data_IF_891534116532
#
_entry.id   IF_891534116532
#
_cell.length_a   1.000
_cell.length_b   1.000
_cell.length_c   1.000
_cell.angle_alpha   90.00
_cell.angle_beta   90.00
_cell.angle_gamma   90.00
#
_symmetry.space_group_name_H-M   'P 1'
#
loop_
_entity.id
_entity.type
_entity.pdbx_description
1 polymer ?
#
# COMPACT_ATOMS: atom_id res chain seq x y z
N UNK A 1 0.99 -21.84 -6.49
CA UNK A 1 1.65 -20.81 -7.44
C UNK A 1 2.98 -20.13 -6.77
N UNK A 2 3.96 -20.56 -7.31
CA UNK A 2 4.71 -19.51 -7.30
C UNK A 2 4.93 -18.18 -8.11
N UNK A 3 4.32 -17.09 -7.68
CA UNK A 3 4.45 -15.67 -8.62
C UNK A 3 6.43 -15.77 -8.54
N UNK A 4 7.05 -15.45 -9.53
CA UNK A 4 7.87 -15.50 -9.96
C UNK A 4 8.77 -13.61 -9.28
N UNK A 5 9.79 -13.85 -8.70
CA UNK A 5 10.49 -12.44 -8.04
C UNK A 5 10.12 -11.45 -8.98
N UNK A 6 10.17 -11.85 -10.66
CA UNK A 6 10.24 -10.57 -10.96
C UNK A 6 8.54 -9.93 -11.41
N UNK A 7 7.71 -10.78 -11.18
CA UNK A 7 6.41 -10.74 -11.65
C UNK A 7 5.91 -9.75 -10.11
N UNK A 8 6.31 -10.00 -8.76
CA UNK A 8 6.36 -9.51 -7.93
C UNK A 8 6.60 -7.95 -7.99
N UNK A 9 8.04 -7.58 -8.48
CA UNK A 9 8.58 -6.23 -8.83
C UNK A 9 7.78 -5.58 -9.36
N UNK A 10 7.12 -6.06 -10.57
CA UNK A 10 6.21 -5.33 -11.87
C UNK A 10 4.84 -4.78 -10.99
N UNK A 11 4.13 -5.54 -9.94
CA UNK A 11 3.10 -5.31 -9.39
C UNK A 11 3.50 -4.27 -8.48
N UNK A 12 4.67 -4.07 -7.59
CA UNK A 12 4.50 -3.18 -6.91
C UNK A 12 5.21 -2.14 -7.69
N UNK A 13 5.83 -1.72 -8.66
CA UNK A 13 5.69 -1.01 -9.29
C UNK A 13 4.66 -0.04 -9.94
N UNK A 14 3.61 -0.83 -10.55
CA UNK A 14 2.39 -0.68 -10.91
C UNK A 14 1.44 0.33 -9.99
N UNK A 15 1.75 -0.36 -8.76
CA UNK A 15 1.06 0.43 -7.19
C UNK A 15 1.72 1.51 -6.73
N UNK A 16 3.06 1.53 -7.05
CA UNK A 16 3.61 2.97 -7.22
C UNK A 16 3.36 4.04 -7.79
N UNK A 17 3.22 3.83 -9.22
CA UNK A 17 3.25 4.55 -10.37
C UNK A 17 2.07 5.05 -10.10
N UNK A 18 1.03 3.88 -10.16
CA UNK A 18 -0.64 4.28 -9.61
C UNK A 18 -0.80 5.24 -8.52
N UNK A 19 0.02 5.36 -7.50
CA UNK A 19 -0.06 6.31 -6.17
C UNK A 19 0.37 7.46 -6.62
N UNK A 20 1.82 7.80 -7.57
CA UNK A 20 2.73 8.76 -8.00
C UNK A 20 1.75 9.66 -8.87
N UNK A 21 0.89 8.76 -9.95
CA UNK A 21 0.04 9.85 -10.80
C UNK A 21 -1.09 10.57 -10.23
N UNK A 22 -1.69 9.86 -8.85
CA UNK A 22 -3.28 9.73 -8.14
C UNK A 22 -4.25 9.04 -9.05
N UNK A 23 -3.78 8.14 -9.98
CA UNK A 23 -4.99 7.24 -10.23
C UNK A 23 -5.40 6.52 -9.46
N UNK A 24 -4.46 5.97 -7.98
CA UNK A 24 -4.62 4.64 -7.31
C UNK A 24 -4.90 5.58 -5.84
N UNK A 25 -5.86 5.66 -5.31
CA UNK A 25 -6.10 5.68 -3.41
C UNK A 25 -5.49 5.41 -3.09
N UNK A 26 -4.83 5.29 -1.72
CA UNK A 26 -3.79 4.86 -1.04
C UNK A 26 -4.89 3.89 -0.52
N UNK A 27 -6.11 3.44 -0.21
CA UNK A 27 -6.43 2.43 0.63
C UNK A 27 -6.66 1.43 -0.72
N UNK A 28 -7.31 1.77 -1.56
CA UNK A 28 -7.31 0.68 -2.50
C UNK A 28 -5.54 -0.05 -3.44
N UNK A 29 -4.67 0.96 -3.02
CA UNK A 29 -3.03 0.54 -3.14
C UNK A 29 -3.01 -0.78 -1.97
N UNK A 30 -3.32 -0.57 -1.21
CA UNK A 30 -3.04 -1.22 0.45
C UNK A 30 -3.55 -2.40 0.08
N UNK A 31 -4.68 -2.58 -0.60
CA UNK A 31 -5.58 -3.70 -0.52
C UNK A 31 -4.99 -4.44 -1.65
N UNK A 32 -4.27 -3.97 -2.84
CA UNK A 32 -3.80 -4.18 -3.97
C UNK A 32 -2.58 -4.82 -3.20
N UNK A 33 -1.61 -4.18 -2.80
CA UNK A 33 -0.53 -5.09 -1.75
C UNK A 33 -1.09 -6.29 -0.70
N UNK A 34 -1.96 -6.35 -0.65
CA UNK A 34 -2.54 -7.39 0.13
C UNK A 34 -2.37 -8.34 -0.24
N UNK A 35 -4.14 -8.41 -1.29
CA UNK A 35 -4.27 -9.42 -2.19
C UNK A 35 -3.38 -10.22 -3.28
N UNK A 36 -2.76 -8.96 -4.17
CA UNK A 36 -2.03 -9.31 -5.32
C UNK A 36 -0.79 -9.77 -4.69
N UNK A 37 -0.47 -8.46 -4.26
CA UNK A 37 1.48 -8.84 -3.92
C UNK A 37 1.60 -9.69 -3.18
N UNK A 38 1.02 -10.18 -1.64
CA UNK A 38 1.23 -10.97 -0.97
C UNK A 38 0.05 -12.17 -0.43
N UNK A 39 -0.78 -12.06 -1.10
CA UNK A 39 -1.59 -12.91 -1.04
C UNK A 39 -2.26 -13.53 0.27
N UNK A 40 -2.06 -12.43 1.57
CA UNK A 40 -2.46 -12.58 3.03
C UNK A 40 -3.81 -12.07 2.87
N UNK A 41 -4.88 -12.41 3.99
CA UNK A 41 -5.51 -12.28 4.67
C UNK A 41 -5.54 -10.93 5.62
N UNK A 42 -6.03 -10.77 6.17
CA UNK A 42 -6.00 -8.88 6.71
C UNK A 42 -5.56 -8.93 8.03
N UNK A 43 -5.82 -9.96 8.58
CA UNK A 43 -5.41 -10.26 10.07
C UNK A 43 -3.17 -10.91 9.72
N UNK A 44 -3.02 -11.32 8.88
CA UNK A 44 -1.82 -12.01 8.46
C UNK A 44 -1.23 -10.80 8.22
N UNK A 45 -1.85 -10.04 7.26
CA UNK A 45 -1.01 -8.97 6.67
C UNK A 45 -0.78 -7.58 7.57
N UNK A 46 -1.82 -7.39 8.65
CA UNK A 46 -1.54 -6.51 9.70
C UNK A 46 -0.69 -7.31 10.38
N UNK A 47 -0.24 -7.98 10.72
CA UNK A 47 0.49 -8.48 11.71
C UNK A 47 2.00 -8.44 11.04
N UNK A 48 2.10 -8.66 9.96
CA UNK A 48 3.46 -8.35 8.94
C UNK A 48 3.53 -6.82 9.40
N UNK A 49 2.73 -5.87 8.81
CA UNK A 49 2.72 -4.47 8.75
C UNK A 49 3.27 -4.05 10.19
N UNK A 50 2.35 -4.88 11.23
CA UNK A 50 3.01 -4.43 12.79
C UNK A 50 2.09 -3.18 13.18
N UNK A 51 0.28 -3.43 12.47
CA UNK A 51 -0.47 -2.63 12.93
C UNK A 51 -2.08 -3.29 13.38
N UNK A 52 -2.89 -2.88 13.97
CA UNK A 52 -3.88 -3.55 14.19
C UNK A 52 -5.05 -4.09 13.23
N UNK A 53 -5.42 -4.80 12.91
CA UNK A 53 -6.31 -5.52 11.96
C UNK A 53 -7.44 -4.08 11.77
N UNK A 54 -8.13 -3.63 12.66
CA UNK A 54 -9.00 -2.12 12.10
C UNK A 54 -8.07 -1.04 11.89
N UNK A 55 -7.20 -1.16 12.41
CA UNK A 55 -6.13 -0.19 11.26
C UNK A 55 -6.11 -0.19 9.89
N UNK A 56 -5.67 -1.46 9.80
CA UNK A 56 -5.68 -2.18 8.45
C UNK A 56 -7.10 -1.87 7.48
N UNK A 57 -7.95 -2.34 8.12
CA UNK A 57 -9.72 -1.97 7.73
C UNK A 57 -9.74 -0.44 7.30
N UNK A 58 -9.24 0.21 8.74
CA UNK A 58 -9.61 1.75 8.03
C UNK A 58 -8.43 2.18 7.20
N UNK A 59 -7.22 2.24 6.89
CA UNK A 59 -6.99 2.28 5.69
C UNK A 59 -7.27 1.71 4.10
N UNK A 60 -7.86 0.70 4.33
CA UNK A 60 -8.20 0.17 3.08
C UNK A 60 -9.03 0.82 2.42
N UNK A 61 -10.22 0.70 3.61
CA UNK A 61 -11.71 1.85 3.13
C UNK A 61 -11.51 3.50 2.92
N UNK A 62 -10.51 3.86 3.09
CA UNK A 62 -9.96 5.47 3.16
C UNK A 62 -10.48 6.19 4.25
N UNK A 63 -11.25 5.34 4.90
CA UNK A 63 -12.08 5.75 6.20
C UNK A 63 -11.16 6.25 7.54
N UNK A 64 -11.19 7.77 7.86
CA UNK A 64 -10.41 8.28 8.91
C UNK A 64 -9.02 8.89 8.80
N UNK A 65 -8.70 9.62 9.60
CA UNK A 65 -7.13 10.29 9.49
C UNK A 65 -6.10 9.21 9.70
N UNK A 66 -5.63 8.83 9.09
CA UNK A 66 -4.36 7.87 8.96
C UNK A 66 -3.21 8.38 9.29
N UNK A 67 -2.57 8.08 10.10
CA UNK A 67 -1.19 8.59 10.56
C UNK A 67 -0.12 8.38 9.65
N UNK A 68 0.58 9.21 9.26
CA UNK A 68 1.98 8.72 8.47
C UNK A 68 2.89 7.41 8.87
N UNK A 69 2.75 6.76 10.03
CA UNK A 69 3.29 6.47 10.96
C UNK A 69 2.48 4.82 10.05
N UNK A 70 1.14 4.69 10.40
CA UNK A 70 0.63 3.61 9.95
C UNK A 70 0.79 3.64 8.75
N UNK A 71 0.69 4.26 7.76
CA UNK A 71 0.62 4.50 6.21
C UNK A 71 2.01 3.63 6.13
N UNK A 72 3.23 3.93 6.80
CA UNK A 72 4.83 3.99 6.14
C UNK A 72 4.85 2.57 7.13
N UNK A 73 4.16 2.11 8.37
CA UNK A 73 4.53 0.66 8.35
C UNK A 73 3.73 -0.46 7.45
N UNK A 74 3.07 -0.04 6.52
CA UNK A 74 2.35 -0.99 5.37
C UNK A 74 3.00 -0.72 4.53
N UNK A 75 3.68 0.33 3.94
CA UNK A 75 4.79 0.35 2.48
C UNK A 75 6.26 -0.22 3.09
N UNK A 76 6.61 0.22 4.44
CA UNK A 76 8.22 -0.13 4.54
C UNK A 76 8.53 -1.58 3.99
N UNK A 77 7.33 -2.87 4.27
CA UNK A 77 8.17 -4.52 3.98
C UNK A 77 7.98 -4.59 2.59
N UNK A 78 7.29 -3.59 1.30
CA UNK A 78 7.44 -3.16 0.01
C UNK A 78 9.22 -2.69 -0.48
N UNK A 79 9.75 -1.67 0.82
CA UNK A 79 10.78 -0.80 -0.30
C UNK A 79 10.30 0.82 0.04
N UNK A 80 8.92 0.84 0.31
CA UNK A 80 8.02 2.46 0.18
C UNK A 80 8.18 2.77 1.58
N UNK A 81 8.08 4.47 1.37
CA UNK A 81 7.53 5.24 2.58
C UNK A 81 6.80 6.52 2.00
N UNK A 82 5.90 6.76 2.49
CA UNK A 82 5.71 8.59 2.44
C UNK A 82 6.38 9.16 2.53
N UNK A 83 6.51 10.08 1.66
CA UNK A 83 7.17 11.66 1.25
C UNK A 83 6.44 13.08 0.55
N UNK A 84 7.29 13.64 0.67
CA UNK A 84 6.62 15.26 0.40
C UNK A 84 7.23 15.13 -1.06
N UNK A 85 6.36 15.16 -2.15
CA UNK A 85 6.93 15.10 -3.55
C UNK A 85 5.96 17.16 -4.19
N UNK A 86 6.48 17.36 -5.41
CA UNK A 86 5.96 18.35 -5.90
C UNK A 86 4.36 18.16 -6.54
N UNK A 87 3.45 18.95 -6.16
CA UNK A 87 2.48 18.88 -6.60
C UNK A 87 2.20 19.32 -8.14
N UNK A 88 1.94 18.18 -9.12
CA UNK A 88 1.46 18.33 -10.26
C UNK A 88 0.43 19.52 -10.98
N UNK A 89 0.41 21.27 -10.82
CA UNK A 89 -0.41 21.61 -10.87
C UNK A 89 -0.60 21.49 -12.62
N UNK A 90 -1.57 20.78 -13.08
CA UNK A 90 -2.26 21.02 -14.68
C UNK A 90 -2.57 22.36 -15.11
N UNK A 91 -1.45 23.18 -15.70
CA UNK A 91 -1.82 24.38 -16.84
C UNK A 91 -2.91 24.45 -17.34
#
# INVERSE_FOLDING_TARGET
MTITLDARALMIESIEQGLADGSLEIGAAVRRLRTEVTGLHQSQFAKMCKISVRTLVHIEQGEGNQTLKSLNAVFRPFGMKMGVVKVRRSL
#
